data_IF_927732433736
#
_entry.id   IF_927732433736
#
_cell.length_a   1.000
_cell.length_b   1.000
_cell.length_c   1.000
_cell.angle_alpha   90.00
_cell.angle_beta   90.00
_cell.angle_gamma   90.00
#
_symmetry.space_group_name_H-M   'P 1'
#
loop_
_entity.id
_entity.type
_entity.pdbx_description
1 polymer ?
#
# COMPACT_ATOMS: atom_id res chain seq x y z
N UNK A 1 2.80 4.92 3.14
CA UNK A 1 2.74 5.71 2.01
C UNK A 1 2.83 7.15 2.04
N UNK A 2 3.56 8.20 1.32
CA UNK A 2 3.14 9.48 1.66
C UNK A 2 2.74 9.72 0.37
N UNK A 3 1.62 9.76 0.24
CA UNK A 3 0.50 10.92 -0.77
C UNK A 3 1.41 11.74 -1.50
N UNK A 4 1.94 12.47 -0.95
CA UNK A 4 2.80 13.79 -1.08
C UNK A 4 3.61 13.30 -2.35
N UNK A 5 4.25 12.18 -2.53
CA UNK A 5 5.49 12.03 -3.01
C UNK A 5 4.95 11.06 -4.73
N UNK A 6 3.88 10.36 -4.71
CA UNK A 6 3.43 9.73 -5.76
C UNK A 6 1.96 10.01 -6.08
N UNK A 7 1.88 10.21 -6.98
CA UNK A 7 0.34 11.16 -7.78
C UNK A 7 -0.91 9.34 -7.42
N UNK A 8 -0.16 8.47 -7.77
CA UNK A 8 -1.06 6.95 -7.27
C UNK A 8 -1.66 6.48 -5.98
N UNK A 9 -2.62 6.32 -5.56
CA UNK A 9 -3.31 5.61 -4.80
C UNK A 9 -2.81 4.37 -4.16
N UNK A 10 -2.93 3.82 -3.32
CA UNK A 10 -2.17 2.76 -2.53
C UNK A 10 -2.29 1.33 -3.42
N UNK A 11 -3.71 1.15 -3.91
CA UNK A 11 -4.11 0.28 -4.75
C UNK A 11 -3.11 0.15 -5.97
N UNK A 12 -3.53 1.38 -6.89
CA UNK A 12 -2.42 1.77 -8.20
C UNK A 12 -1.31 1.35 -7.67
N UNK A 13 -0.60 1.90 -6.70
CA UNK A 13 0.86 1.55 -6.22
C UNK A 13 1.24 0.26 -5.91
N UNK A 14 0.53 -0.24 -5.76
CA UNK A 14 0.91 -1.91 -5.38
C UNK A 14 0.53 -2.49 -7.14
N UNK A 15 -0.56 -2.21 -7.82
CA UNK A 15 -0.31 -2.79 -8.96
C UNK A 15 0.52 -2.19 -9.52
N UNK A 16 1.46 -1.59 -9.78
CA UNK A 16 2.66 -0.64 -10.53
C UNK A 16 4.08 -1.60 -10.32
N UNK A 17 4.03 -2.16 -8.79
CA UNK A 17 5.21 -2.34 -7.85
C UNK A 17 5.01 -4.19 -8.93
N UNK A 18 3.81 -4.65 -9.43
CA UNK A 18 3.76 -6.21 -9.13
C UNK A 18 4.35 -6.27 -11.07
N UNK A 19 4.26 -4.97 -11.89
CA UNK A 19 4.61 -5.28 -13.20
C UNK A 19 6.35 -5.14 -12.70
N UNK A 20 6.89 -4.60 -11.68
CA UNK A 20 8.48 -5.35 -11.64
C UNK A 20 8.75 -6.30 -11.31
N UNK A 21 7.79 -7.45 -10.90
CA UNK A 21 7.51 -8.52 -10.67
C UNK A 21 7.73 -8.43 -8.70
N UNK A 22 7.19 -7.61 -8.09
CA UNK A 22 7.33 -7.46 -6.49
C UNK A 22 6.07 -7.67 -5.90
N UNK A 23 6.20 -8.51 -4.88
CA UNK A 23 5.21 -9.35 -4.57
C UNK A 23 4.72 -8.27 -3.15
N UNK A 24 3.46 -7.92 -3.30
CA UNK A 24 2.86 -6.82 -2.18
C UNK A 24 1.97 -7.19 -1.02
N UNK A 25 1.60 -7.47 -0.40
CA UNK A 25 0.30 -7.31 0.42
C UNK A 25 -0.43 -6.43 1.16
N UNK A 26 -1.83 -6.20 1.74
CA UNK A 26 -2.42 -5.35 2.42
C UNK A 26 -2.57 -5.96 3.62
N UNK A 27 -1.82 -5.40 4.92
CA UNK A 27 -1.77 -5.97 6.36
C UNK A 27 -2.70 -4.91 6.94
N UNK A 28 -3.59 -4.59 7.55
CA UNK A 28 -4.96 -4.76 7.11
C UNK A 28 -5.84 -3.78 6.27
N UNK A 29 -7.06 -4.31 6.11
CA UNK A 29 -7.90 -3.22 5.80
C UNK A 29 -8.85 -2.80 7.18
N UNK A 30 -8.87 -1.46 7.22
CA UNK A 30 -9.78 -1.31 8.89
C UNK A 30 -10.82 -2.03 8.70
N UNK A 31 -10.98 -3.05 9.94
CA UNK A 31 -11.94 -3.96 10.17
C UNK A 31 -13.04 -3.48 10.33
N UNK A 32 -13.02 -2.20 11.02
CA UNK A 32 -14.76 -1.52 11.40
C UNK A 32 -15.06 -0.74 9.67
N UNK A 33 -14.93 -1.29 8.55
CA UNK A 33 -15.49 -1.16 7.65
C UNK A 33 -15.46 -2.70 6.73
N UNK A 34 -15.01 -3.97 6.84
CA UNK A 34 -15.69 -4.53 6.50
C UNK A 34 -17.14 -4.94 6.29
N UNK A 35 -17.53 -5.53 5.37
CA UNK A 35 -18.81 -6.00 5.54
C UNK A 35 -19.71 -6.67 6.50
N UNK A 36 -19.26 -7.42 7.42
CA UNK A 36 -19.84 -7.67 8.73
C UNK A 36 -20.21 -6.73 9.43
N UNK A 37 -19.04 -5.79 9.77
CA UNK A 37 -19.08 -4.46 10.60
C UNK A 37 -19.81 -3.41 10.30
N UNK A 38 -19.45 -3.35 9.01
CA UNK A 38 -20.61 -2.51 8.26
C UNK A 38 -22.37 -2.45 8.08
N UNK A 39 -22.39 -3.63 7.46
CA UNK A 39 -23.70 -3.45 7.72
C UNK A 39 -24.26 -4.05 8.82
N UNK A 40 -23.55 -4.97 9.43
CA UNK A 40 -24.59 -5.81 10.98
C UNK A 40 -23.66 -4.88 11.85
N UNK A 41 -23.24 -4.49 12.16
CA UNK A 41 -23.01 -3.70 13.29
C UNK A 41 -23.07 -2.30 12.85
N UNK A 42 -23.10 -1.63 11.85
CA UNK A 42 -23.94 -0.40 11.72
C UNK A 42 -22.41 0.74 11.93
N UNK A 43 -21.52 0.02 11.58
CA UNK A 43 -19.93 1.01 12.09
C UNK A 43 -19.93 1.38 10.35
N UNK A 44 -19.29 2.94 10.49
CA UNK A 44 -19.30 3.49 9.03
C UNK A 44 -17.81 4.15 8.99
N UNK A 45 -17.32 4.65 8.19
CA UNK A 45 -16.41 5.26 7.73
C UNK A 45 -16.66 6.59 8.15
N UNK A 46 -15.30 7.36 8.82
CA UNK A 46 -15.02 8.60 9.74
C UNK A 46 -14.74 8.30 11.25
N UNK A 47 -15.84 6.71 11.72
CA UNK A 47 -15.86 6.61 13.10
C UNK A 47 -14.05 6.76 13.86
N UNK A 48 -13.30 5.90 13.21
CA UNK A 48 -11.51 5.55 13.19
C UNK A 48 -10.92 6.50 12.23
N UNK A 49 -11.35 7.39 13.03
CA UNK A 49 -9.73 8.16 11.36
C UNK A 49 -8.56 8.20 11.06
N UNK A 50 -8.13 7.56 12.10
CA UNK A 50 -6.44 7.31 12.19
C UNK A 50 -6.46 5.92 11.73
N UNK A 51 -7.24 5.18 12.25
CA UNK A 51 -7.30 3.82 11.73
C UNK A 51 -7.36 3.90 10.11
N UNK A 52 -8.63 4.60 9.86
CA UNK A 52 -9.10 4.64 8.17
C UNK A 52 -7.55 5.11 7.60
N UNK A 53 -6.76 6.39 8.19
CA UNK A 53 -5.81 6.93 7.73
C UNK A 53 -4.59 6.11 7.61
N UNK A 54 -4.48 5.36 8.40
CA UNK A 54 -3.28 4.26 8.10
C UNK A 54 -3.72 3.14 7.18
N UNK A 55 -5.14 2.37 7.16
CA UNK A 55 -5.43 1.29 6.57
C UNK A 55 -5.18 1.32 4.64
N UNK A 56 -5.58 3.06 4.88
CA UNK A 56 -5.92 3.36 3.29
C UNK A 56 -4.24 3.75 2.62
N UNK A 57 -3.39 3.71 3.11
CA UNK A 57 -1.80 4.26 2.85
C UNK A 57 -0.82 2.56 3.19
N UNK A 58 -1.13 1.93 3.78
CA UNK A 58 -0.37 1.28 3.97
C UNK A 58 -0.19 -0.08 2.77
N UNK A 59 0.71 -0.96 2.70
CA UNK A 59 1.14 -1.90 2.29
C UNK A 59 2.13 -2.96 2.35
N UNK A 60 2.81 -4.02 2.53
CA UNK A 60 3.93 -4.83 2.97
C UNK A 60 4.53 -4.92 1.49
N UNK A 61 5.82 -4.34 1.87
CA UNK A 61 6.60 -5.24 0.81
C UNK A 61 6.98 -6.55 1.21
N UNK A 62 7.66 -7.49 0.12
CA UNK A 62 8.41 -8.78 0.48
C UNK A 62 9.18 -8.87 1.08
N UNK A 63 9.36 -9.51 2.40
CA UNK A 63 10.20 -9.98 3.46
C UNK A 63 9.97 -11.46 3.63
N UNK A 64 11.01 -12.47 3.57
CA UNK A 64 11.25 -13.80 3.84
C UNK A 64 12.04 -13.97 3.88
N UNK A 65 12.36 -15.31 5.20
CA UNK A 65 13.95 -15.86 4.76
C UNK A 65 14.59 -16.28 3.92
N UNK A 66 13.95 -16.72 2.81
CA UNK A 66 14.87 -16.77 1.75
C UNK A 66 15.35 -15.62 0.88
N UNK A 67 15.08 -14.71 0.76
CA UNK A 67 15.49 -13.46 -0.21
C UNK A 67 17.03 -13.41 0.21
N UNK A 68 17.21 -13.06 -1.11
CA UNK A 68 18.86 -12.69 -1.31
C UNK A 68 18.52 -11.27 -1.31
N UNK A 69 19.76 -10.50 -1.23
CA UNK A 69 20.59 -9.52 -1.25
C UNK A 69 20.11 -9.15 -3.16
N UNK A 70 20.22 -9.63 -4.04
CA UNK A 70 19.85 -9.73 -5.33
C UNK A 70 18.24 -9.13 -5.17
N UNK A 71 17.20 -10.13 -4.67
CA UNK A 71 15.83 -9.78 -4.42
C UNK A 71 15.58 -8.90 -3.51
N UNK A 72 15.98 -8.04 -2.37
CA UNK A 72 16.32 -7.21 -1.96
C UNK A 72 16.35 -5.28 -2.88
N UNK A 73 17.30 -5.58 -3.68
CA UNK A 73 17.82 -4.57 -4.74
C UNK A 73 17.02 -4.13 -5.60
N UNK A 74 16.24 -5.63 -6.20
CA UNK A 74 14.90 -5.61 -6.91
C UNK A 74 13.77 -4.47 -6.88
N UNK A 75 13.54 -4.96 -5.48
CA UNK A 75 12.41 -3.95 -4.35
C UNK A 75 12.62 -2.77 -4.34
N UNK A 76 13.94 -2.51 -4.31
CA UNK A 76 14.50 -0.95 -4.12
C UNK A 76 14.39 -0.40 -5.38
N UNK A 77 14.89 -1.03 -6.40
CA UNK A 77 14.85 -0.26 -7.82
C UNK A 77 12.95 -0.22 -8.29
N UNK A 78 12.74 -1.44 -8.81
CA UNK A 78 11.56 -1.29 -8.83
C UNK A 78 10.20 0.08 -7.85
N UNK A 79 10.39 -0.18 -6.50
CA UNK A 79 9.90 1.16 -5.73
C UNK A 79 10.40 2.68 -6.28
N UNK A 80 12.03 2.47 -6.15
CA UNK A 80 12.25 3.63 -7.04
C UNK A 80 11.83 4.06 -8.42
N UNK A 81 11.68 3.46 -8.96
CA UNK A 81 10.96 3.00 -10.40
C UNK A 81 9.39 3.65 -10.52
N UNK A 82 8.65 3.04 -9.66
CA UNK A 82 7.49 3.58 -10.15
C UNK A 82 7.11 4.97 -9.05
N UNK A 83 8.32 5.27 -7.94
CA UNK A 83 7.77 6.58 -7.23
C UNK A 83 8.47 7.96 -8.65
N UNK A 84 9.19 7.34 -9.51
CA UNK A 84 9.78 8.15 -10.56
C UNK A 84 8.91 8.41 -11.59
N UNK A 85 8.33 6.80 -12.41
CA UNK A 85 7.42 7.13 -13.35
C UNK A 85 6.16 7.95 -12.88
N UNK A 86 5.56 8.13 -10.97
CA UNK A 86 4.09 8.97 -11.13
C UNK A 86 4.31 9.88 -9.80
N UNK A 87 5.48 10.95 -10.16
CA UNK A 87 5.55 11.87 -9.26
C UNK A 87 4.66 12.79 -8.76
N UNK A 88 4.40 12.95 -7.20
CA UNK A 88 3.26 13.68 -6.78
C UNK A 88 3.22 15.60 -7.28
N UNK A 89 2.34 15.58 -7.14
CA UNK A 89 2.60 17.70 -7.55
C UNK A 89 3.10 18.37 -6.88
N UNK A 90 3.43 18.00 -5.84
CA UNK A 90 4.56 18.34 -5.01
C UNK A 90 5.98 17.75 -4.96
N UNK A 91 6.28 17.04 -6.08
CA UNK A 91 8.07 16.01 -6.23
C UNK A 91 9.08 16.65 -7.27
#
# INVERSE_FOLDING_TARGET
>A
MDLNKVSLSRNEFVEELKKFNIGTGIHFQAVHLQYYYREIKGLKRGMLPQTEFISDRLFSLPLYPKMTLEDIKDVIFGLKKVVSLFPGKNA
#
